data_IF_698858100984
#
_entry.id   IF_698858100984
#
_cell.length_a   1.000
_cell.length_b   1.000
_cell.length_c   1.000
_cell.angle_alpha   90.00
_cell.angle_beta   90.00
_cell.angle_gamma   90.00
#
_symmetry.space_group_name_H-M   'P 1'
#
loop_
_entity.id
_entity.type
_entity.pdbx_description
1 polymer ?
#
# COMPACT_ATOMS: atom_id res chain seq x y z
N UNK A 1 1.49 18.04 -28.07
CA UNK A 1 1.33 16.86 -28.21
C UNK A 1 0.17 15.72 -27.20
N UNK A 2 -1.04 15.48 -27.11
CA UNK A 2 -1.72 14.93 -26.18
C UNK A 2 -2.02 13.74 -26.35
N UNK A 3 -0.94 13.47 -25.07
CA UNK A 3 -0.79 11.68 -24.46
C UNK A 3 -2.16 11.26 -24.74
N UNK A 4 -2.23 10.19 -25.81
CA UNK A 4 -3.46 9.21 -25.68
C UNK A 4 -3.74 8.74 -23.83
N UNK A 5 -4.57 9.11 -23.16
CA UNK A 5 -4.63 8.26 -22.09
C UNK A 5 -5.21 6.98 -22.18
N UNK A 6 -4.21 5.45 -21.82
CA UNK A 6 -4.42 4.26 -21.65
C UNK A 6 -6.04 4.25 -20.78
N UNK A 7 -6.50 3.30 -21.72
CA UNK A 7 -7.78 2.95 -20.64
C UNK A 7 -7.81 2.42 -19.60
N UNK A 8 -8.04 2.91 -18.68
CA UNK A 8 -7.57 2.43 -16.96
C UNK A 8 -6.95 3.60 -16.38
N UNK A 9 -6.09 4.10 -16.88
CA UNK A 9 -5.43 5.27 -15.97
C UNK A 9 -6.51 6.39 -15.61
N UNK A 10 -6.56 6.24 -14.06
CA UNK A 10 -7.03 7.16 -13.06
C UNK A 10 -6.53 8.48 -13.71
N UNK A 11 -7.34 10.01 -13.76
CA UNK A 11 -6.74 11.38 -13.73
C UNK A 11 -6.21 11.83 -12.50
N UNK A 12 -5.40 12.98 -12.74
CA UNK A 12 -4.88 13.41 -11.32
C UNK A 12 -5.92 14.02 -10.46
N UNK A 13 -6.68 14.22 -11.19
CA UNK A 13 -8.07 15.11 -10.00
C UNK A 13 -8.74 13.67 -9.43
N UNK A 14 -8.97 12.47 -9.95
CA UNK A 14 -9.42 11.16 -9.74
C UNK A 14 -8.21 10.51 -8.60
N UNK A 15 -7.15 10.67 -8.42
CA UNK A 15 -5.91 10.57 -8.16
C UNK A 15 -5.92 11.23 -6.18
N UNK A 16 -5.74 12.36 -6.56
CA UNK A 16 -6.32 13.49 -5.60
C UNK A 16 -7.53 13.02 -4.75
N UNK A 17 -8.55 13.08 -5.35
CA UNK A 17 -9.77 12.35 -4.11
C UNK A 17 -9.59 11.41 -3.78
N UNK A 18 -9.03 10.42 -4.09
CA UNK A 18 -8.55 9.10 -3.51
C UNK A 18 -7.50 9.18 -2.15
N UNK A 19 -7.10 10.30 -2.51
CA UNK A 19 -6.11 10.69 -1.34
C UNK A 19 -6.88 11.69 -0.05
N UNK A 20 -7.48 12.42 -0.71
CA UNK A 20 -8.77 13.25 -0.03
C UNK A 20 -9.69 13.02 0.65
N UNK A 21 -10.43 11.97 0.07
CA UNK A 21 -11.94 11.37 0.48
C UNK A 21 -11.72 10.45 0.88
N UNK A 22 -10.75 9.20 0.17
CA UNK A 22 -11.09 7.57 0.45
C UNK A 22 -10.07 7.17 1.46
N UNK A 23 -9.00 7.36 1.10
CA UNK A 23 -7.92 6.71 2.39
C UNK A 23 -7.30 8.07 3.61
N UNK A 24 -8.09 9.30 3.24
CA UNK A 24 -7.74 10.55 4.06
C UNK A 24 -7.39 10.30 5.35
N UNK A 25 -8.09 9.36 5.91
CA UNK A 25 -8.49 8.51 7.81
C UNK A 25 -6.95 7.77 7.79
N UNK A 26 -6.49 6.98 6.80
CA UNK A 26 -5.38 5.89 6.93
C UNK A 26 -4.40 6.83 6.84
N UNK A 27 -3.87 8.12 5.74
CA UNK A 27 -3.33 9.08 5.60
C UNK A 27 -2.56 9.74 6.56
N UNK A 28 -3.78 10.14 7.24
CA UNK A 28 -4.13 11.37 8.92
C UNK A 28 -3.42 10.25 10.10
N UNK A 29 -3.81 8.84 10.02
CA UNK A 29 -3.64 8.09 11.43
C UNK A 29 -1.88 7.50 11.39
N UNK A 30 -1.48 6.96 9.54
CA UNK A 30 -0.30 6.90 9.77
C UNK A 30 0.90 8.14 10.29
N UNK A 31 0.34 9.73 9.75
CA UNK A 31 0.71 10.92 9.70
C UNK A 31 0.92 11.03 11.52
N UNK A 32 -0.22 11.03 12.29
CA UNK A 32 -0.22 10.83 13.98
C UNK A 32 0.36 10.41 14.05
N UNK A 33 0.71 8.93 14.12
CA UNK A 33 1.40 8.23 14.86
C UNK A 33 3.09 8.32 14.55
N UNK A 34 3.08 8.86 13.21
CA UNK A 34 4.81 8.97 13.04
C UNK A 34 4.92 10.61 14.22
N UNK A 35 4.12 11.58 14.12
CA UNK A 35 4.58 12.79 15.00
C UNK A 35 4.36 12.50 16.34
N UNK A 36 3.68 11.34 16.87
CA UNK A 36 3.35 11.13 18.49
C UNK A 36 4.38 10.13 18.62
N UNK A 37 4.93 9.08 18.03
CA UNK A 37 6.20 8.23 18.53
C UNK A 37 7.19 8.93 18.74
N UNK A 38 7.80 8.77 19.84
CA UNK A 38 8.86 8.71 20.33
C UNK A 38 9.79 7.93 20.32
N UNK A 39 9.41 6.87 19.72
CA UNK A 39 10.78 5.37 19.41
C UNK A 39 10.74 5.76 17.88
N UNK A 40 10.12 7.13 17.27
CA UNK A 40 10.48 7.21 15.55
C UNK A 40 9.48 6.18 14.72
N UNK A 41 9.44 6.33 13.31
CA UNK A 41 8.50 5.71 12.49
C UNK A 41 8.30 4.44 12.62
N UNK A 42 8.95 3.62 12.96
CA UNK A 42 9.67 1.90 13.29
C UNK A 42 9.07 1.08 14.03
N UNK A 43 8.00 1.83 14.87
CA UNK A 43 7.32 1.07 16.27
C UNK A 43 6.54 0.40 14.76
N UNK A 44 5.91 -1.27 15.84
CA UNK A 44 5.11 -1.48 15.20
C UNK A 44 3.85 -1.11 14.57
N UNK A 45 3.48 -0.15 15.76
CA UNK A 45 1.84 0.78 15.60
C UNK A 45 1.86 1.45 14.53
N UNK A 46 3.27 2.00 14.11
CA UNK A 46 3.09 3.26 13.25
C UNK A 46 3.37 2.60 11.49
N UNK A 47 3.71 1.07 11.59
CA UNK A 47 4.11 0.80 10.88
C UNK A 47 2.76 -0.57 10.36
N UNK A 48 1.85 -0.83 11.28
CA UNK A 48 0.31 -1.11 11.06
C UNK A 48 -0.29 -0.03 10.13
N UNK A 49 -0.18 1.02 10.46
CA UNK A 49 -1.01 2.36 10.16
C UNK A 49 -0.51 2.92 8.21
N UNK A 50 0.56 2.83 8.40
CA UNK A 50 1.32 2.53 6.81
C UNK A 50 0.41 1.50 6.14
N UNK A 51 0.65 0.10 6.51
CA UNK A 51 -0.14 -0.66 6.07
C UNK A 51 -0.83 -0.97 5.20
N UNK A 52 -2.25 -0.29 6.73
CA UNK A 52 -3.64 -0.09 6.32
C UNK A 52 -3.73 1.24 5.66
N UNK A 53 -2.85 2.17 5.23
CA UNK A 53 -3.05 3.53 4.09
C UNK A 53 -2.74 2.69 2.86
N UNK A 54 -1.14 1.58 2.68
CA UNK A 54 -0.58 1.35 1.77
C UNK A 54 -2.15 0.58 1.00
N UNK A 55 -2.54 -0.53 1.30
CA UNK A 55 -4.05 -1.22 1.40
C UNK A 55 -4.91 -0.85 0.87
N UNK A 56 -5.21 0.53 1.43
CA UNK A 56 -6.54 1.42 0.76
C UNK A 56 -6.07 1.95 -0.64
N UNK A 57 -5.23 2.81 -0.43
CA UNK A 57 -4.60 3.27 -1.99
C UNK A 57 -4.60 2.03 -2.80
N UNK A 58 -3.66 0.93 -2.80
CA UNK A 58 -3.57 -0.17 -3.74
C UNK A 58 -5.13 -0.30 -4.13
N UNK A 59 -5.96 -0.85 -3.44
CA UNK A 59 -7.13 -0.92 -3.29
C UNK A 59 -7.79 0.17 -4.54
N UNK A 60 -7.83 1.45 -4.66
CA UNK A 60 -8.37 2.00 -5.51
C UNK A 60 -7.45 2.36 -7.02
N UNK A 61 -5.83 2.50 -6.58
CA UNK A 61 -5.60 2.87 -7.76
C UNK A 61 -4.67 1.20 -8.43
N UNK A 62 -4.95 0.10 -7.89
CA UNK A 62 -4.24 -1.27 -8.93
C UNK A 62 -5.31 -2.19 -8.07
N UNK A 63 -6.54 -1.80 -8.50
CA UNK A 63 -7.64 -3.14 -7.52
C UNK A 63 -7.43 -4.03 -8.12
N UNK A 64 -7.20 -4.70 -9.43
CA UNK A 64 -7.17 -5.62 -9.25
C UNK A 64 -5.79 -6.46 -9.23
N UNK A 65 -4.77 -6.45 -9.17
CA UNK A 65 -3.30 -6.67 -8.56
C UNK A 65 -3.37 -6.28 -7.04
N UNK A 66 -3.76 -5.26 -6.15
CA UNK A 66 -4.57 -5.01 -4.76
C UNK A 66 -5.57 -6.54 -4.34
N UNK A 67 -6.37 -6.75 -4.93
CA UNK A 67 -7.17 -8.22 -4.63
C UNK A 67 -6.19 -9.51 -4.95
N UNK A 68 -5.06 -9.14 -5.25
CA UNK A 68 -4.71 -11.13 -6.07
C UNK A 68 -3.67 -10.57 -4.37
N UNK A 69 -3.14 -9.59 -4.33
CA UNK A 69 -1.97 -9.47 -3.02
C UNK A 69 -2.87 -9.85 -1.94
N UNK A 70 -4.18 -8.96 -1.31
CA UNK A 70 -4.45 -8.65 -0.36
C UNK A 70 -5.72 -9.70 0.13
N UNK A 71 -6.28 -10.29 -0.92
CA UNK A 71 -7.32 -10.74 -0.99
C UNK A 71 -7.43 -12.52 -1.05
N UNK A 72 -6.80 -12.45 -2.67
CA UNK A 72 -7.17 -14.12 -3.11
C UNK A 72 -5.93 -14.91 -2.44
N UNK A 73 -6.88 -16.09 -1.78
CA UNK A 73 -5.99 -17.06 -1.15
C UNK A 73 -5.96 -16.75 0.55
N UNK A 74 -6.83 -15.76 1.00
CA UNK A 74 -6.78 -15.11 2.79
C UNK A 74 -5.95 -13.98 2.34
N UNK A 75 -5.15 -13.73 1.63
CA UNK A 75 -4.26 -12.37 2.06
C UNK A 75 -3.10 -13.69 1.99
N UNK A 76 -2.77 -14.65 1.42
CA UNK A 76 -1.68 -15.57 1.68
C UNK A 76 -0.16 -14.80 1.13
N UNK A 77 -0.38 -13.74 0.15
CA UNK A 77 1.06 -12.87 0.02
C UNK A 77 1.01 -11.68 0.99
N UNK A 78 0.14 -11.29 1.19
CA UNK A 78 0.41 -9.93 1.84
C UNK A 78 0.91 -10.63 3.07
N UNK A 79 0.12 -11.47 3.82
CA UNK A 79 0.64 -11.86 5.03
C UNK A 79 2.52 -12.79 4.87
N UNK A 80 2.14 -13.42 3.79
CA UNK A 80 3.96 -13.33 3.73
C UNK A 80 4.98 -12.07 3.27
N UNK A 81 4.53 -11.26 2.83
CA UNK A 81 5.31 -9.88 2.60
C UNK A 81 5.62 -9.30 3.90
N UNK A 82 4.45 -8.98 4.99
CA UNK A 82 4.42 -8.26 5.79
C UNK A 82 5.57 -8.76 6.91
N UNK A 83 5.41 -10.21 7.02
CA UNK A 83 6.79 -11.02 7.84
C UNK A 83 7.53 -10.17 8.18
N UNK A 84 8.15 -9.44 7.13
CA UNK A 84 9.73 -8.41 7.46
C UNK A 84 9.42 -7.36 8.52
N UNK A 85 8.17 -7.42 8.76
CA UNK A 85 7.89 -5.84 9.61
C UNK A 85 7.12 -6.58 10.58
N UNK A 86 6.48 -7.49 10.36
CA UNK A 86 5.38 -7.75 12.16
C UNK A 86 6.28 -9.80 12.19
N UNK A 87 6.86 -9.87 11.99
CA UNK A 87 7.19 -11.10 12.28
C UNK A 87 6.88 -11.96 11.93
N UNK A 88 6.96 -13.91 11.50
CA UNK A 88 6.45 -14.48 11.02
C UNK A 88 4.97 -15.41 11.58
N UNK A 89 4.05 -15.60 10.41
CA UNK A 89 2.77 -15.96 10.84
C UNK A 89 2.86 -17.14 10.20
N UNK A 90 1.65 -18.19 10.62
CA UNK A 90 1.68 -19.60 10.13
C UNK A 90 1.45 -19.76 8.77
N UNK A 91 0.45 -18.47 8.15
CA UNK A 91 0.50 -18.54 6.13
C UNK A 91 2.01 -17.93 6.02
N UNK A 92 2.30 -16.93 6.63
CA UNK A 92 3.93 -16.68 6.18
C UNK A 92 4.87 -18.35 6.18
N UNK A 93 5.04 -19.10 7.14
CA UNK A 93 5.83 -19.84 7.23
C UNK A 93 5.18 -20.85 6.13
N UNK A 94 4.03 -21.28 6.08
CA UNK A 94 3.64 -21.78 4.56
C UNK A 94 3.85 -21.65 3.49
N UNK A 95 3.94 -20.42 3.01
CA UNK A 95 4.46 -19.98 1.55
C UNK A 95 6.11 -20.04 1.98
N UNK A 96 6.73 -19.67 3.10
CA UNK A 96 8.13 -19.88 2.83
C UNK A 96 8.70 -21.02 2.80
N UNK A 97 7.80 -22.54 3.39
CA UNK A 97 8.27 -23.64 3.42
C UNK A 97 7.75 -24.35 1.69
N UNK A 98 7.30 -23.43 1.16
CA UNK A 98 7.22 -23.87 -0.49
C UNK A 98 7.70 -22.95 -1.70
N UNK A 99 8.48 -23.34 -2.01
CA UNK A 99 9.49 -22.89 -3.45
C UNK A 99 8.20 -22.23 -4.78
N UNK A 100 7.47 -22.74 -4.58
CA UNK A 100 6.33 -22.79 -5.67
C UNK A 100 5.52 -21.16 -5.01
N UNK A 101 4.78 -21.33 -4.18
CA UNK A 101 4.33 -20.57 -3.35
C UNK A 101 4.96 -18.88 -3.72
N UNK A 102 6.47 -19.07 -2.95
CA UNK A 102 7.43 -18.13 -2.99
C UNK A 102 7.15 -17.34 -4.29
N UNK A 103 7.57 -18.25 -5.50
CA UNK A 103 7.96 -17.76 -6.85
C UNK A 103 6.52 -17.10 -6.91
N UNK A 104 5.27 -17.76 -6.74
CA UNK A 104 4.23 -16.65 -7.14
C UNK A 104 4.01 -15.38 -6.37
N UNK A 105 4.19 -15.53 -5.02
CA UNK A 105 3.44 -14.28 -3.77
C UNK A 105 4.85 -13.50 -4.43
N UNK A 106 6.42 -13.69 -4.87
CA UNK A 106 7.08 -13.04 -5.13
C UNK A 106 6.33 -11.74 -6.93
N UNK A 107 5.98 -12.91 -7.89
CA UNK A 107 4.86 -11.79 -8.82
C UNK A 107 4.02 -11.16 -8.62
N UNK A 108 3.15 -11.87 -7.35
CA UNK A 108 2.21 -10.96 -6.91
C UNK A 108 2.82 -9.39 -6.47
N UNK A 109 3.58 -9.46 -5.59
CA UNK A 109 4.06 -8.21 -4.94
C UNK A 109 4.67 -7.50 -6.14
N UNK A 110 5.55 -8.07 -7.40
CA UNK A 110 6.50 -7.44 -8.14
C UNK A 110 5.24 -6.27 -8.59
N UNK A 111 3.76 -7.35 -9.28
CA UNK A 111 3.30 -6.51 -10.40
C UNK A 111 2.44 -5.70 -9.29
N UNK A 112 1.94 -5.55 -8.12
CA UNK A 112 1.39 -4.45 -7.40
C UNK A 112 2.55 -3.52 -7.31
N UNK A 113 3.50 -3.52 -6.91
CA UNK A 113 4.19 -2.70 -6.57
C UNK A 113 4.69 -1.75 -8.17
N UNK A 114 4.84 -2.72 -9.07
CA UNK A 114 4.87 -1.80 -10.18
C UNK A 114 3.90 -1.19 -10.56
N UNK A 115 2.03 -1.65 -10.39
CA UNK A 115 1.30 -0.54 -10.69
C UNK A 115 1.54 0.36 -9.66
N UNK A 116 1.54 0.31 -8.49
CA UNK A 116 1.55 1.76 -7.61
C UNK A 116 3.05 2.91 -7.97
N UNK A 117 3.44 2.46 -8.73
CA UNK A 117 5.02 3.25 -9.40
C UNK A 117 4.16 4.18 -10.02
N UNK A 118 3.57 4.05 -10.89
CA UNK A 118 3.05 5.18 -11.45
C UNK A 118 2.23 6.28 -10.80
N UNK A 119 1.13 6.04 -9.51
CA UNK A 119 1.05 6.98 -8.37
C UNK A 119 1.89 7.48 -7.35
N UNK A 120 3.26 6.97 -7.62
CA UNK A 120 4.39 7.25 -6.44
C UNK A 120 4.40 9.01 -6.57
N UNK A 121 4.36 9.56 -7.27
CA UNK A 121 4.37 11.20 -7.33
C UNK A 121 3.00 11.84 -6.50
N UNK A 122 2.18 11.05 -6.31
CA UNK A 122 1.05 11.37 -5.85
C UNK A 122 0.94 11.20 -4.36
N UNK A 123 1.76 10.50 -3.68
CA UNK A 123 2.14 10.10 -2.33
C UNK A 123 1.93 11.07 -1.47
N UNK A 124 1.49 10.97 -0.13
CA UNK A 124 1.10 12.19 0.42
C UNK A 124 2.31 12.58 1.66
N UNK A 125 3.01 11.62 1.41
CA UNK A 125 4.65 12.24 2.00
C UNK A 125 5.88 13.03 1.22
N UNK A 126 4.81 13.33 -0.21
CA UNK A 126 5.38 14.17 -1.27
C UNK A 126 4.36 14.88 -1.69
N UNK A 127 3.24 14.85 -1.33
CA UNK A 127 2.31 15.94 -1.64
C UNK A 127 1.81 16.75 -0.14
N UNK A 128 2.23 17.63 0.07
CA UNK A 128 1.58 18.86 1.12
C UNK A 128 -0.21 18.70 1.42
N UNK A 129 -0.74 17.89 2.14
CA UNK A 129 -1.91 18.34 2.75
C UNK A 129 -2.20 19.60 2.83
N UNK A 130 -3.37 20.48 2.99
CA UNK A 130 -3.53 21.60 3.65
C UNK A 130 -3.84 21.81 4.85
N UNK A 131 -4.00 20.65 5.65
CA UNK A 131 -3.70 20.55 7.15
C UNK A 131 -2.00 20.39 7.75
N UNK A 132 -1.09 20.42 6.65
CA UNK A 132 0.32 20.94 6.75
C UNK A 132 0.88 22.13 6.63
N UNK A 133 -0.30 22.96 5.99
CA UNK A 133 -0.27 24.45 5.79
C UNK A 133 -0.85 25.18 7.15
N UNK A 134 -1.57 24.64 8.05
CA UNK A 134 -2.01 25.50 9.40
C UNK A 134 -1.23 24.73 10.38
#
# INVERSE_FOLDING_TARGET
MAGRAKEGDLDEIEIVDVFEQHCVHLVRARRDCWLRSAEGKQTEECLLEELAEKKCLAGHFCPSQARRFYVLRDGECSKWAERFAIGPSEESEAVNKNRARKKACRSVVMDLSKCLQGYRKYHPEYVPHSDDLA
#
